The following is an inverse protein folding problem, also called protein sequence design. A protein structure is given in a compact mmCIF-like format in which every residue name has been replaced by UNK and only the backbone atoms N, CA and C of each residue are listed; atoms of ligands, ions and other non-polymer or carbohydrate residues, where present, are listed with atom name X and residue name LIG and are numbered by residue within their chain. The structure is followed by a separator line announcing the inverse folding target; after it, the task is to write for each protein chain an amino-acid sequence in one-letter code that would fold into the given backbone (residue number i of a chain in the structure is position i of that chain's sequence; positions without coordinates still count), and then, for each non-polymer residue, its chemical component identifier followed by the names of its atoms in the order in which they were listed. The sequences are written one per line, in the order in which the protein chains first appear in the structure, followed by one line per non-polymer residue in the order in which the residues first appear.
data_IF_322974523379
#
_entry.id   IF_322974523379
#
_cell.length_a   1.000
_cell.length_b   1.000
_cell.length_c   1.000
_cell.angle_alpha   90.00
_cell.angle_beta   90.00
_cell.angle_gamma   90.00
#
_symmetry.space_group_name_H-M   'P 1'
#
loop_
_entity.id
_entity.type
_entity.pdbx_description
1 polymer ?
#
# COMPACT_ATOMS: atom_id res chain seq x y z
N UNK A 1 -9.42 -13.34 8.35
CA UNK A 1 -10.22 -12.55 8.02
C UNK A 1 -9.99 -11.25 9.13
N UNK A 2 -9.05 -11.38 9.68
CA UNK A 2 -8.78 -10.33 10.66
C UNK A 2 -8.32 -8.76 9.57
N UNK A 3 -8.23 -8.91 8.41
CA UNK A 3 -7.92 -7.50 7.49
C UNK A 3 -9.45 -6.94 7.03
N UNK A 4 -10.29 -7.48 7.61
CA UNK A 4 -11.88 -6.93 6.81
C UNK A 4 -12.41 -5.72 7.74
N UNK A 5 -11.59 -5.76 9.33
CA UNK A 5 -12.15 -4.85 9.57
C UNK A 5 -11.37 -3.44 9.64
N UNK A 6 -10.12 -3.44 8.87
CA UNK A 6 -9.32 -2.30 8.99
C UNK A 6 -9.47 -1.55 7.54
N UNK A 7 -9.71 -2.73 6.30
CA UNK A 7 -10.28 -2.72 5.35
C UNK A 7 -11.31 -1.39 4.91
N UNK A 8 -12.46 -2.20 5.78
CA UNK A 8 -13.45 -1.47 5.98
C UNK A 8 -13.32 0.23 7.12
N UNK A 9 -12.42 0.01 8.03
CA UNK A 9 -12.42 1.50 8.67
C UNK A 9 -11.84 2.69 7.70
N UNK A 10 -11.01 1.93 7.06
CA UNK A 10 -10.19 2.86 5.84
C UNK A 10 -11.01 3.41 4.65
N UNK A 11 -12.04 2.66 4.30
CA UNK A 11 -13.54 2.73 3.38
C UNK A 11 -14.02 3.32 3.43
N UNK A 12 -14.19 3.64 5.01
CA UNK A 12 -15.21 4.74 5.74
C UNK A 12 -14.36 6.08 5.30
N UNK A 13 -13.80 5.78 6.30
CA UNK A 13 -12.85 7.39 6.60
C UNK A 13 -12.19 7.92 5.09
N UNK A 14 -12.06 7.26 3.78
CA UNK A 14 -11.72 7.81 2.36
C UNK A 14 -13.19 7.91 2.29
N UNK A 15 -14.12 7.54 2.38
CA UNK A 15 -15.85 7.94 1.49
C UNK A 15 -15.91 9.16 2.51
N UNK A 16 -15.74 9.54 3.74
CA UNK A 16 -16.26 10.79 4.57
C UNK A 16 -15.16 11.94 4.58
N UNK A 17 -14.10 11.58 3.99
CA UNK A 17 -12.89 12.60 3.75
C UNK A 17 -12.82 13.12 2.49
N UNK A 18 -13.56 12.44 1.37
CA UNK A 18 -13.98 12.69 0.10
C UNK A 18 -15.16 13.98 -0.09
N UNK A 19 -16.22 13.13 0.51
CA UNK A 19 -17.33 13.92 0.95
C UNK A 19 -17.40 15.55 1.34
N UNK A 20 -16.15 15.51 3.00
CA UNK A 20 -16.29 16.76 3.40
C UNK A 20 -15.26 17.78 2.44
N UNK A 21 -14.39 17.00 1.18
CA UNK A 21 -13.15 17.82 0.47
C UNK A 21 -13.76 18.29 -0.94
N UNK A 22 -14.87 17.44 -0.98
CA UNK A 22 -15.20 17.85 -2.17
C UNK A 22 -16.58 19.39 -2.13
N UNK A 23 -17.46 19.23 -0.39
CA UNK A 23 -18.19 20.09 -0.41
C UNK A 23 -17.40 21.42 -0.09
N UNK A 24 -15.23 21.36 0.23
CA UNK A 24 -14.82 22.60 0.73
C UNK A 24 -14.54 23.02 -0.68
N UNK A 25 -14.41 22.33 -1.42
CA UNK A 25 -13.44 23.08 -3.06
C UNK A 25 -15.14 23.35 -3.57
N UNK A 26 -16.27 23.14 -3.38
CA UNK A 26 -17.69 23.78 -3.84
C UNK A 26 -17.19 23.08 -5.74
N UNK A 27 -17.01 21.70 -5.60
CA UNK A 27 -16.85 21.30 -7.14
C UNK A 27 -18.17 21.64 -7.80
N UNK A 28 -17.88 21.69 -9.16
CA UNK A 28 -18.88 21.83 -10.24
C UNK A 28 -19.87 20.45 -10.47
N UNK A 29 -20.47 20.14 -10.04
CA UNK A 29 -21.58 18.98 -10.58
C UNK A 29 -21.44 18.74 -12.21
N UNK A 30 -20.98 17.36 -12.89
CA UNK A 30 -20.87 17.49 -14.24
C UNK A 30 -22.23 17.20 -14.33
N UNK A 31 -22.66 17.39 -15.87
CA UNK A 31 -23.85 17.02 -16.04
C UNK A 31 -23.90 15.24 -16.37
N UNK A 32 -24.95 14.51 -16.32
CA UNK A 32 -25.31 12.94 -16.22
C UNK A 32 -24.80 12.88 -17.21
N UNK A 33 -23.36 11.92 -17.70
CA UNK A 33 -23.06 11.14 -18.98
C UNK A 33 -24.31 10.22 -19.53
N UNK A 34 -23.94 10.62 -20.68
CA UNK A 34 -25.08 9.79 -21.41
C UNK A 34 -24.73 8.46 -21.55
N UNK A 35 -25.01 7.24 -21.88
CA UNK A 35 -24.85 5.65 -21.80
C UNK A 35 -23.77 5.81 -23.47
N UNK A 36 -23.96 6.98 -24.28
CA UNK A 36 -23.31 6.57 -25.45
C UNK A 36 -21.65 6.82 -24.66
N UNK A 37 -21.56 8.54 -24.14
CA UNK A 37 -20.40 9.10 -23.74
C UNK A 37 -19.38 7.62 -22.10
N UNK A 38 -20.69 7.15 -22.04
CA UNK A 38 -20.38 5.84 -20.53
C UNK A 38 -20.06 5.09 -21.30
N UNK A 39 -20.38 4.46 -22.64
CA UNK A 39 -19.54 3.14 -23.42
C UNK A 39 -18.41 3.60 -23.89
N UNK A 40 -18.33 5.08 -24.62
CA UNK A 40 -16.99 5.48 -24.92
C UNK A 40 -15.78 5.56 -24.18
N UNK A 41 -15.88 5.91 -22.88
CA UNK A 41 -14.97 5.63 -21.98
C UNK A 41 -15.30 4.65 -21.40
N UNK A 42 -15.74 3.58 -21.06
CA UNK A 42 -15.58 2.05 -21.14
C UNK A 42 -14.20 1.33 -21.92
N UNK A 43 -14.80 1.92 -23.28
CA UNK A 43 -13.73 1.31 -24.50
C UNK A 43 -12.34 2.09 -24.45
N UNK A 44 -12.50 3.30 -24.25
CA UNK A 44 -11.35 3.89 -24.15
C UNK A 44 -10.45 3.79 -22.48
N UNK A 45 -11.01 3.22 -22.30
CA UNK A 45 -10.43 2.91 -20.41
C UNK A 45 -10.32 1.66 -20.36
N UNK A 46 -10.44 0.62 -21.43
CA UNK A 46 -9.91 -0.74 -21.64
C UNK A 46 -8.44 -1.01 -21.09
N UNK A 47 -7.97 -0.07 -21.85
CA UNK A 47 -6.07 -0.66 -21.55
C UNK A 47 -5.66 -0.61 -20.58
N UNK A 48 -5.92 0.45 -19.32
CA UNK A 48 -5.72 0.48 -18.08
C UNK A 48 -6.35 -0.60 -17.47
N UNK A 49 -7.23 -0.66 -17.89
CA UNK A 49 -7.96 -2.41 -16.77
C UNK A 49 -7.25 -3.44 -17.02
N UNK A 50 -6.14 -3.48 -18.42
CA UNK A 50 -5.08 -4.68 -18.26
C UNK A 50 -4.19 -4.95 -17.27
N UNK A 51 -4.10 -4.04 -16.35
CA UNK A 51 -2.90 -3.46 -15.48
C UNK A 51 -2.86 -4.47 -14.13
N UNK A 52 -3.97 -3.93 -13.82
CA UNK A 52 -4.48 -5.59 -12.82
C UNK A 52 -4.14 -6.89 -13.19
N UNK A 53 -4.63 -7.22 -14.58
CA UNK A 53 -5.10 -8.55 -14.24
C UNK A 53 -3.23 -9.06 -15.00
N UNK A 54 -2.43 -7.94 -15.47
CA UNK A 54 -1.11 -8.19 -15.58
C UNK A 54 -0.41 -8.50 -14.43
N UNK A 55 -0.36 -7.73 -13.47
CA UNK A 55 -0.35 -7.99 -11.75
C UNK A 55 -0.42 -9.30 -11.06
N UNK A 56 -1.61 -9.23 -11.22
CA UNK A 56 -2.21 -10.36 -10.57
C UNK A 56 -1.92 -11.74 -10.91
N UNK A 57 -2.21 -11.94 -12.66
CA UNK A 57 -1.60 -12.81 -13.26
C UNK A 57 -0.71 -13.36 -13.50
N UNK A 58 0.36 -12.56 -13.39
CA UNK A 58 1.64 -12.51 -13.31
C UNK A 58 2.61 -12.84 -12.30
N UNK A 59 2.23 -12.62 -11.29
CA UNK A 59 2.61 -12.54 -10.26
C UNK A 59 1.91 -14.04 -9.08
N UNK A 60 0.82 -14.55 -9.48
CA UNK A 60 -0.08 -15.91 -8.94
C UNK A 60 0.35 -17.18 -9.92
N UNK A 61 0.31 -16.64 -11.36
CA UNK A 61 1.34 -17.63 -12.14
C UNK A 61 2.37 -17.94 -11.63
N UNK A 62 3.53 -17.87 -11.01
CA UNK A 62 4.67 -18.09 -10.70
C UNK A 62 5.76 -17.53 -11.77
N UNK A 63 5.31 -16.91 -12.54
CA UNK A 63 6.33 -16.38 -13.87
C UNK A 63 7.13 -15.28 -13.06
N UNK A 64 6.85 -14.09 -12.67
CA UNK A 64 7.48 -12.98 -11.89
C UNK A 64 7.60 -12.80 -10.27
N UNK A 65 7.86 -12.80 -9.26
CA UNK A 65 7.89 -11.93 -8.59
C UNK A 65 7.41 -10.28 -8.21
N UNK A 66 6.53 -10.28 -7.15
CA UNK A 66 5.84 -8.85 -7.19
C UNK A 66 7.00 -7.39 -7.05
N UNK A 67 8.23 -7.77 -7.18
CA UNK A 67 9.36 -6.87 -7.65
C UNK A 67 9.53 -6.85 -9.00
N UNK A 68 8.80 -7.83 -9.61
CA UNK A 68 9.31 -7.84 -11.36
C UNK A 68 8.18 -7.54 -11.91
N UNK A 69 6.90 -7.83 -11.45
CA UNK A 69 5.51 -7.58 -11.56
C UNK A 69 5.66 -6.08 -11.69
N UNK A 70 6.09 -5.60 -10.57
CA UNK A 70 5.70 -3.99 -10.83
C UNK A 70 6.96 -3.32 -11.60
N UNK A 71 8.15 -3.62 -12.06
CA UNK A 71 9.03 -3.03 -13.46
C UNK A 71 7.76 -3.61 -14.18
N UNK A 72 7.59 -4.49 -14.80
CA UNK A 72 6.62 -4.82 -15.50
C UNK A 72 5.08 -4.02 -16.20
N UNK A 73 4.45 -3.85 -14.73
CA UNK A 73 3.69 -2.62 -15.08
C UNK A 73 4.35 -1.39 -14.86
N UNK A 74 4.80 -0.90 -14.29
CA UNK A 74 5.51 0.16 -14.56
C UNK A 74 5.85 0.74 -16.65
N UNK A 75 6.73 -0.78 -16.72
CA UNK A 75 7.04 -0.38 -18.59
C UNK A 75 5.08 -0.41 -19.54
N UNK A 76 4.49 -1.27 -18.81
CA UNK A 76 3.25 -1.23 -19.36
C UNK A 76 2.41 -0.14 -19.27
N UNK A 77 2.46 0.70 -18.09
CA UNK A 77 1.88 1.86 -17.91
C UNK A 77 2.56 2.93 -18.92
N UNK A 78 3.74 2.85 -18.74
CA UNK A 78 4.35 3.74 -19.72
C UNK A 78 4.24 4.07 -21.13
N UNK A 79 4.28 2.58 -21.55
CA UNK A 79 3.52 2.27 -23.23
C UNK A 79 1.83 2.70 -23.60
N UNK A 80 1.47 2.27 -22.70
CA UNK A 80 0.07 2.60 -22.51
C UNK A 80 0.06 4.16 -22.64
N UNK A 81 0.49 4.78 -21.67
CA UNK A 81 0.49 6.63 -21.65
C UNK A 81 0.84 7.09 -22.76
N UNK A 82 2.04 6.90 -23.57
CA UNK A 82 2.97 7.27 -24.67
C UNK A 82 2.33 7.08 -25.48
N UNK A 83 1.87 5.58 -25.99
CA UNK A 83 1.36 5.07 -27.42
C UNK A 83 0.13 5.06 -27.82
N UNK A 84 -0.63 4.65 -26.46
CA UNK A 84 -2.04 4.36 -26.84
C UNK A 84 -2.82 5.58 -26.35
N UNK A 85 -2.66 6.87 -25.01
CA UNK A 85 -2.91 8.14 -24.76
C UNK A 85 -2.58 9.44 -25.58
N UNK A 86 -1.08 8.76 -25.98
CA UNK A 86 -0.45 9.73 -26.26
C UNK A 86 -0.43 11.51 -25.68
N UNK A 87 -0.77 10.95 -24.23
CA UNK A 87 -0.67 12.34 -23.24
C UNK A 87 0.36 12.69 -22.85
N UNK A 88 1.66 11.86 -22.71
CA UNK A 88 2.93 11.77 -22.28
C UNK A 88 4.07 12.88 -22.95
N UNK A 89 4.52 13.82 -22.62
CA UNK A 89 5.89 14.45 -22.83
C UNK A 89 7.53 14.15 -22.01
N UNK A 90 8.76 14.42 -22.83
CA UNK A 90 9.64 13.76 -22.21
C UNK A 90 9.83 14.93 -21.26
N UNK A 91 9.17 16.51 -21.05
CA UNK A 91 9.12 17.01 -19.53
C UNK A 91 8.06 16.22 -18.61
N UNK A 92 7.28 16.20 -18.93
CA UNK A 92 6.32 15.19 -17.79
C UNK A 92 6.91 14.02 -18.06
N UNK A 93 7.60 13.11 -18.30
CA UNK A 93 8.21 11.96 -18.20
C UNK A 93 9.14 12.22 -17.08
N UNK A 94 10.18 12.94 -17.20
CA UNK A 94 11.35 13.25 -16.21
C UNK A 94 10.68 13.76 -14.99
N UNK A 95 9.69 14.91 -15.02
CA UNK A 95 8.44 15.34 -13.65
C UNK A 95 8.10 13.96 -12.79
N UNK A 96 7.51 12.83 -13.97
CA UNK A 96 7.13 11.72 -13.08
C UNK A 96 8.13 10.57 -12.44
N UNK A 97 8.62 10.47 -13.39
CA UNK A 97 10.25 9.92 -12.65
C UNK A 97 10.97 10.62 -11.45
N UNK A 98 10.76 11.91 -11.67
CA UNK A 98 11.22 12.78 -10.10
C UNK A 98 10.51 12.50 -8.59
N UNK A 99 9.20 12.68 -9.36
CA UNK A 99 8.60 12.26 -8.08
C UNK A 99 8.08 11.40 -7.34
N UNK A 100 8.22 9.78 -8.38
CA UNK A 100 8.30 8.91 -7.93
C UNK A 100 9.26 8.21 -6.97
N UNK A 101 11.10 9.28 -7.51
CA UNK A 101 12.12 8.87 -6.97
C UNK A 101 12.44 9.24 -5.80
N UNK A 102 11.59 10.97 -5.21
CA UNK A 102 11.30 11.83 -4.55
C UNK A 102 10.44 10.58 -3.04
N UNK A 103 9.08 10.28 -3.60
CA UNK A 103 8.52 9.02 -2.28
C UNK A 103 9.10 8.13 -2.39
N UNK A 104 10.12 7.39 -3.50
CA UNK A 104 10.81 6.14 -2.69
C UNK A 104 11.71 6.40 -2.18
N UNK A 105 12.61 7.02 -1.93
CA UNK A 105 13.62 7.83 -1.07
C UNK A 105 13.42 7.67 0.00
N UNK A 106 11.90 8.57 0.40
CA UNK A 106 11.72 8.65 1.90
C UNK A 106 11.45 7.06 2.71
N UNK A 107 10.84 6.78 1.84
CA UNK A 107 10.38 4.95 2.11
C UNK A 107 11.70 4.43 2.55
N UNK A 108 12.22 4.14 1.80
CA UNK A 108 13.91 3.41 1.59
C UNK A 108 14.91 4.28 2.66
N UNK A 109 14.55 5.01 3.21
CA UNK A 109 15.31 5.96 4.41
C UNK A 109 15.14 4.84 5.61
N UNK A 110 13.72 5.39 5.52
CA UNK A 110 13.07 4.55 6.92
C UNK A 110 12.99 3.04 7.13
N UNK A 111 13.10 2.39 5.78
CA UNK A 111 13.45 1.09 5.61
C UNK A 111 15.12 0.85 6.42
N UNK A 112 16.16 1.80 5.84
CA UNK A 112 17.15 1.58 5.96
C UNK A 112 17.67 1.67 7.78
N UNK A 113 16.75 2.92 8.29
CA UNK A 113 16.81 2.99 9.69
C UNK A 113 16.13 1.87 10.47
N UNK A 114 15.29 1.62 9.96
CA UNK A 114 14.68 0.29 10.52
C UNK A 114 15.52 -0.89 10.50
N UNK A 115 16.66 -1.01 9.07
CA UNK A 115 17.45 -2.09 9.16
C UNK A 115 18.40 -2.05 9.98
N UNK A 116 18.75 -0.84 10.58
CA UNK A 116 19.92 -0.56 11.36
C UNK A 116 20.05 -0.98 12.92
N UNK A 117 18.33 -0.67 13.14
CA UNK A 117 17.83 -0.84 14.51
C UNK A 117 17.44 -2.47 14.57
N UNK A 118 16.99 -3.28 13.76
CA UNK A 118 16.60 -4.54 13.32
C UNK A 118 18.40 -5.25 13.67
N UNK A 119 19.29 -4.66 13.04
CA UNK A 119 20.58 -5.38 12.82
C UNK A 119 20.91 -5.63 14.86
N UNK A 120 20.55 -4.33 14.81
CA UNK A 120 21.36 -4.08 16.36
C UNK A 120 20.88 -5.02 17.37
N UNK A 121 19.29 -5.16 17.43
CA UNK A 121 18.51 -5.85 18.46
C UNK A 121 18.96 -7.72 17.63
N UNK A 122 19.70 -7.70 16.71
CA UNK A 122 19.65 -9.17 16.75
C UNK A 122 21.06 -9.66 17.08
N UNK A 123 22.48 -8.54 17.23
CA UNK A 123 23.46 -8.92 17.59
C UNK A 123 23.75 -8.35 19.21
N UNK A 124 22.54 -8.02 19.76
CA UNK A 124 22.19 -7.90 21.02
C UNK A 124 21.66 -8.99 21.96
N UNK A 125 21.37 -10.22 20.93
CA UNK A 125 20.73 -11.25 21.76
C UNK A 125 19.21 -11.11 21.85
N UNK A 126 19.19 -9.68 21.78
CA UNK A 126 17.48 -9.70 22.55
C UNK A 126 16.42 -10.78 22.27
N UNK A 127 16.09 -11.40 21.20
CA UNK A 127 15.16 -12.34 20.78
C UNK A 127 15.72 -13.31 21.65
N UNK A 128 16.47 -13.72 21.71
CA UNK A 128 17.68 -15.35 22.94
C UNK A 128 17.04 -14.47 23.84
N UNK A 129 17.17 -13.65 24.94
CA UNK A 129 16.35 -13.00 25.81
C UNK A 129 15.19 -13.16 26.51
N UNK A 130 14.71 -12.86 25.24
CA UNK A 130 13.38 -12.62 25.42
C UNK A 130 12.42 -14.15 25.40
N UNK A 131 12.96 -14.94 24.54
CA UNK A 131 12.19 -16.23 24.15
C UNK A 131 12.61 -16.97 25.41
N UNK A 132 13.65 -17.28 26.51
CA UNK A 132 14.00 -17.50 28.06
C UNK A 132 13.15 -16.62 28.71
N UNK A 133 12.82 -15.64 28.87
CA UNK A 133 11.76 -15.07 29.74
C UNK A 133 10.45 -15.90 29.67
N UNK A 134 10.24 -16.23 28.32
CA UNK A 134 8.76 -16.94 27.70
C UNK A 134 9.21 -18.26 27.54
N UNK A 135 10.17 -19.11 28.35
CA UNK A 135 9.92 -20.48 27.94
C UNK A 135 9.30 -21.03 29.49
N UNK A 136 9.08 -20.49 30.54
CA UNK A 136 7.56 -21.10 31.13
C UNK A 136 6.20 -21.01 30.72
N UNK A 137 6.16 -19.79 29.51
CA UNK A 137 4.75 -20.02 29.08
C UNK A 137 4.56 -20.37 28.04
N UNK A 138 5.65 -21.41 27.10
CA UNK A 138 6.03 -21.80 25.92
C UNK A 138 5.03 -23.53 26.37
N UNK A 139 5.46 -23.98 27.32
CA UNK A 139 4.55 -25.27 27.79
C UNK A 139 2.78 -24.99 27.84
N UNK A 140 2.29 -23.80 27.93
CA UNK A 140 0.73 -23.82 27.48
C UNK A 140 0.80 -22.94 26.45
N UNK A 141 0.41 -23.68 25.13
CA UNK A 141 0.45 -22.84 24.17
C UNK A 141 -0.95 -21.80 23.85
N UNK A 142 -2.06 -21.56 24.52
CA UNK A 142 -2.81 -21.31 25.30
C UNK A 142 -2.81 -19.69 25.73
N UNK A 143 -1.90 -19.91 26.51
CA UNK A 143 -1.22 -18.72 27.66
C UNK A 143 -0.59 -17.81 27.11
N UNK A 144 0.17 -18.58 25.98
CA UNK A 144 1.66 -17.83 25.25
C UNK A 144 0.88 -17.08 23.92
N UNK A 145 -0.59 -17.41 23.59
CA UNK A 145 -1.32 -16.69 22.35
C UNK A 145 -2.07 -15.61 22.97
N UNK A 146 -2.68 -15.53 24.26
CA UNK A 146 -3.35 -14.91 24.83
C UNK A 146 -2.37 -13.57 25.92
N UNK A 147 -1.25 -13.69 25.93
CA UNK A 147 -0.22 -13.15 26.17
C UNK A 147 0.17 -11.88 24.81
N UNK A 148 0.74 -12.97 23.88
CA UNK A 148 1.27 -12.35 23.03
C UNK A 148 -0.49 -11.29 22.12
N UNK A 149 -1.09 -11.69 22.57
CA UNK A 149 -2.21 -10.52 21.62
C UNK A 149 -2.35 -9.37 22.58
N UNK A 150 -2.75 -9.64 24.03
CA UNK A 150 -2.68 -8.59 24.73
C UNK A 150 -1.08 -7.58 24.63
N UNK A 151 -0.25 -7.92 24.78
CA UNK A 151 0.63 -7.15 24.79
C UNK A 151 0.71 -6.29 23.32
N UNK A 152 0.38 -7.06 21.68
CA UNK A 152 0.49 -6.32 21.03
C UNK A 152 -1.06 -5.09 20.89
N UNK A 153 -2.09 -5.46 21.54
CA UNK A 153 -3.07 -4.65 21.97
C UNK A 153 -2.88 -3.23 23.13
N UNK A 154 -2.46 -3.40 23.54
CA UNK A 154 -1.63 -2.85 24.67
C UNK A 154 -0.24 -1.87 24.06
N UNK A 155 0.10 -2.31 23.40
CA UNK A 155 1.25 -1.56 22.26
C UNK A 155 0.39 -0.56 21.42
N UNK A 156 -0.37 -0.96 20.65
CA UNK A 156 -1.35 0.06 20.10
C UNK A 156 -2.09 1.37 20.80
N UNK A 157 -2.63 1.10 22.04
CA UNK A 157 -3.08 1.99 22.66
C UNK A 157 -2.07 3.18 23.13
N UNK A 158 -0.54 2.36 23.67
CA UNK A 158 0.53 3.17 23.84
C UNK A 158 0.96 4.06 23.29
N UNK A 159 1.28 3.93 21.74
CA UNK A 159 1.54 4.88 20.61
C UNK A 159 0.14 5.66 20.29
N UNK A 160 -0.71 5.31 20.60
CA UNK A 160 -2.21 6.23 20.38
C UNK A 160 -1.67 7.45 21.46
N UNK A 161 -1.52 7.46 22.92
CA UNK A 161 -1.53 8.13 23.40
C UNK A 161 0.11 9.29 23.27
N UNK A 162 0.84 8.77 22.43
CA UNK A 162 2.28 9.15 22.31
C UNK A 162 2.18 10.41 20.63
N UNK A 163 1.52 10.40 20.38
CA UNK A 163 1.04 11.18 19.30
C UNK A 163 0.05 11.88 18.92
N UNK A 164 -0.28 11.99 20.46
CA UNK A 164 -1.35 13.64 20.56
C UNK A 164 -1.18 13.88 22.25
#
# INVERSE_FOLDING_TARGET
MAGIAPGIMMGVTLMVTWWWQAKRLNLPCQPKASLREVWQSLVSGIWALFLPIIIIGGFRSGLFTPTEAGAVAAFYALFVSVVVYREMTFSTLYHVLINAAKTTSVVMFLVASAAVSAWLITIAELPMMVSELLQPLVDSPRLLFIVAMRCQHNSEHSLCSLLW
#
